data_IF_951979704370
#
_entry.id   IF_951979704370
#
_cell.length_a   1.000
_cell.length_b   1.000
_cell.length_c   1.000
_cell.angle_alpha   90.00
_cell.angle_beta   90.00
_cell.angle_gamma   90.00
#
_symmetry.space_group_name_H-M   'P 1'
#
loop_
_entity.id
_entity.type
_entity.pdbx_description
1 polymer ?
#
# COMPACT_ATOMS: atom_id res chain seq x y z
N UNK A 1 3.35 -1.00 16.59
CA UNK A 1 2.30 -1.43 16.25
C UNK A 1 2.62 -2.35 14.85
N UNK A 2 1.55 -3.61 14.92
CA UNK A 2 1.50 -4.37 14.26
C UNK A 2 -0.13 -4.38 13.33
N UNK A 3 -0.09 -4.86 12.01
CA UNK A 3 -1.39 -5.31 11.27
C UNK A 3 -0.67 -6.49 10.36
N UNK A 4 -2.08 -7.31 10.58
CA UNK A 4 -1.89 -8.54 9.78
C UNK A 4 -3.57 -8.01 8.84
N UNK A 5 -3.74 -8.48 7.58
CA UNK A 5 -4.67 -8.74 6.81
C UNK A 5 -5.45 -10.12 6.75
N UNK A 6 -4.67 -11.25 7.07
CA UNK A 6 -5.06 -12.32 7.34
C UNK A 6 -6.30 -12.64 8.83
N UNK A 7 -7.36 -12.30 8.23
CA UNK A 7 -8.26 -12.71 9.43
C UNK A 7 -7.81 -13.64 10.83
N UNK A 8 -6.94 -14.75 9.92
CA UNK A 8 -7.37 -15.71 11.31
C UNK A 8 -5.44 -15.58 12.02
N UNK A 9 -4.71 -14.17 12.03
CA UNK A 9 -3.63 -13.83 12.16
C UNK A 9 -3.92 -13.16 13.57
N UNK A 10 -3.30 -13.65 15.05
CA UNK A 10 -3.34 -12.61 16.09
C UNK A 10 -3.19 -11.13 16.02
N UNK A 11 -2.49 -10.47 15.21
CA UNK A 11 -2.64 -9.25 15.09
C UNK A 11 -3.46 -8.84 14.28
N UNK A 12 -4.44 -9.36 13.37
CA UNK A 12 -5.74 -9.21 12.83
C UNK A 12 -6.38 -8.22 13.24
N UNK A 13 -6.53 -6.92 12.97
CA UNK A 13 -7.98 -5.93 13.49
C UNK A 13 -8.07 -5.42 12.44
N UNK A 14 -9.23 -5.56 12.12
CA UNK A 14 -10.18 -5.25 10.87
C UNK A 14 -10.64 -3.45 10.91
N UNK A 15 -10.29 -3.10 12.17
CA UNK A 15 -10.52 -1.73 12.20
C UNK A 15 -9.33 -0.66 11.64
N UNK A 16 -7.90 -1.78 11.47
CA UNK A 16 -7.33 -1.27 10.94
C UNK A 16 -6.42 -1.83 9.39
N UNK A 17 -7.33 -2.28 8.86
CA UNK A 17 -7.56 -2.57 7.35
C UNK A 17 -7.49 -1.20 6.55
N UNK A 18 -7.85 -0.11 6.48
CA UNK A 18 -7.25 0.98 5.83
C UNK A 18 -6.24 1.51 5.96
N UNK A 19 -5.15 0.84 7.18
CA UNK A 19 -3.88 1.78 7.59
C UNK A 19 -2.70 1.68 6.42
N UNK A 20 -1.87 2.99 6.56
CA UNK A 20 -0.95 3.11 5.50
C UNK A 20 0.26 2.48 5.87
N UNK A 21 1.24 2.01 5.06
CA UNK A 21 2.26 1.35 5.94
C UNK A 21 3.66 2.36 5.33
N UNK A 22 4.56 3.00 6.27
CA UNK A 22 5.90 3.52 5.22
C UNK A 22 7.17 2.54 5.87
N UNK A 23 7.89 2.49 5.03
CA UNK A 23 8.91 2.11 4.89
C UNK A 23 10.16 2.87 4.62
N UNK A 24 10.71 3.60 5.57
CA UNK A 24 12.02 4.82 5.67
C UNK A 24 11.12 5.97 5.47
N UNK A 25 9.90 5.98 5.32
CA UNK A 25 9.02 7.19 4.67
C UNK A 25 8.22 6.92 3.56
N UNK A 26 8.72 6.39 3.18
CA UNK A 26 8.01 6.03 1.65
C UNK A 26 6.98 5.14 1.72
N UNK A 27 5.67 5.39 1.40
CA UNK A 27 4.46 4.68 1.34
C UNK A 27 4.57 3.73 0.42
N UNK A 28 4.62 2.19 1.44
CA UNK A 28 4.90 0.76 0.88
C UNK A 28 2.88 0.82 0.44
N UNK A 29 2.67 -0.24 -1.15
CA UNK A 29 1.43 -0.50 -1.36
C UNK A 29 0.95 -1.99 -1.44
N UNK A 30 0.20 -2.79 -0.89
CA UNK A 30 0.14 -3.62 -0.94
C UNK A 30 0.20 -4.62 -0.07
N UNK A 31 0.64 -4.46 1.18
CA UNK A 31 1.34 -4.82 2.38
C UNK A 31 0.00 -6.01 2.72
N UNK A 32 0.05 -7.57 3.71
CA UNK A 32 -0.36 -8.15 4.14
C UNK A 32 -0.35 -8.23 5.40
N UNK A 33 1.33 -7.69 6.04
CA UNK A 33 1.61 -7.65 7.38
C UNK A 33 2.21 -6.61 7.47
N UNK A 34 2.59 -5.80 8.74
CA UNK A 34 3.56 -4.78 8.71
C UNK A 34 3.84 -5.06 10.42
N UNK A 35 4.94 -4.63 11.07
CA UNK A 35 5.38 -4.52 12.35
C UNK A 35 6.50 -3.27 12.23
N UNK A 36 6.12 -2.72 13.44
CA UNK A 36 7.02 -1.37 13.71
C UNK A 36 7.68 -1.59 14.48
N UNK A 37 7.74 -2.92 15.30
CA UNK A 37 8.52 -3.20 16.55
C UNK A 37 9.48 -4.41 15.83
N UNK A 38 9.21 -4.92 14.85
CA UNK A 38 10.51 -5.96 14.70
C UNK A 38 11.01 -5.18 12.97
N UNK A 39 10.68 -3.79 12.55
CA UNK A 39 11.16 -2.82 11.21
C UNK A 39 10.66 -3.84 10.49
N UNK A 40 9.95 -4.84 9.97
CA UNK A 40 9.19 -5.67 8.65
C UNK A 40 8.21 -5.64 8.29
N UNK A 41 8.32 -5.39 7.06
CA UNK A 41 6.40 -5.35 6.28
C UNK A 41 6.77 -6.54 5.06
N UNK A 42 5.98 -7.12 5.23
CA UNK A 42 5.55 -8.20 4.19
C UNK A 42 4.12 -7.30 2.92
N UNK A 43 5.07 -7.88 1.29
CA UNK A 43 4.09 -6.97 0.66
C UNK A 43 4.24 -8.18 -0.63
N UNK A 44 3.30 -7.67 -1.58
CA UNK A 44 3.00 -8.18 -2.56
C UNK A 44 4.17 -7.73 -3.50
N UNK A 45 4.90 -8.75 -4.57
CA UNK A 45 5.74 -8.44 -5.25
C UNK A 45 5.34 -7.35 -6.14
N UNK A 46 5.59 -6.68 -6.87
CA UNK A 46 5.12 -5.96 -8.29
C UNK A 46 5.31 -6.29 -9.23
N UNK A 47 4.50 -6.74 -10.42
CA UNK A 47 5.23 -6.78 -11.73
C UNK A 47 5.33 -5.77 -12.40
N UNK A 48 5.92 -5.73 -13.70
CA UNK A 48 5.86 -4.76 -14.61
C UNK A 48 4.90 -3.60 -14.52
N UNK A 49 3.65 -4.03 -14.25
CA UNK A 49 2.37 -2.81 -14.57
C UNK A 49 1.91 -2.26 -13.01
N UNK A 50 2.90 -2.44 -12.19
CA UNK A 50 2.27 -2.09 -10.48
C UNK A 50 1.42 -3.23 -9.90
N UNK A 51 1.10 -4.40 -10.52
CA UNK A 51 0.17 -5.51 -9.67
C UNK A 51 0.95 -6.45 -9.11
N UNK A 52 0.62 -7.60 -8.60
CA UNK A 52 0.65 -8.57 -7.56
C UNK A 52 1.42 -9.29 -9.12
N UNK A 53 2.82 -9.96 -8.69
CA UNK A 53 3.71 -10.69 -9.82
C UNK A 53 2.92 -12.17 -8.85
N UNK A 54 2.39 -12.80 -10.50
CA UNK A 54 2.15 -14.82 -10.15
C UNK A 54 3.16 -15.15 -10.73
N UNK A 55 3.27 -16.72 -9.74
CA UNK A 55 4.14 -17.31 -9.93
C UNK A 55 3.09 -18.82 -9.90
N UNK A 56 2.92 -18.97 -10.94
CA UNK A 56 1.69 -19.92 -11.05
C UNK A 56 0.59 -19.51 -10.49
N UNK A 57 -0.21 -20.17 -9.45
CA UNK A 57 -1.24 -19.83 -9.29
C UNK A 57 -1.37 -19.30 -7.67
N UNK A 58 0.17 -18.96 -7.46
CA UNK A 58 0.62 -17.93 -6.05
C UNK A 58 1.54 -17.04 -5.86
N UNK A 59 0.41 -15.77 -5.60
CA UNK A 59 1.24 -14.12 -5.25
C UNK A 59 2.67 -13.96 -4.67
N UNK A 60 3.67 -13.57 -5.54
CA UNK A 60 4.49 -13.39 -4.89
C UNK A 60 4.78 -12.47 -3.71
N UNK A 61 5.84 -12.71 -2.70
CA UNK A 61 5.67 -11.73 -1.57
C UNK A 61 6.99 -11.03 -1.66
N UNK A 62 7.14 -9.90 -1.00
CA UNK A 62 8.42 -9.49 -0.69
C UNK A 62 8.42 -8.97 0.67
N UNK A 63 9.63 -9.22 1.62
CA UNK A 63 9.56 -9.06 2.91
C UNK A 63 10.92 -7.75 2.55
N UNK A 64 10.31 -6.72 3.06
CA UNK A 64 11.03 -5.46 3.35
C UNK A 64 11.16 -5.01 4.86
N UNK A 65 12.36 -4.40 4.74
CA UNK A 65 13.61 -4.44 6.19
C UNK A 65 13.61 -3.13 6.56
N UNK A 66 13.65 -2.38 7.51
CA UNK A 66 13.77 -0.89 7.52
C UNK A 66 12.66 -0.44 8.77
N UNK A 67 12.91 0.94 8.67
CA UNK A 67 11.87 2.10 9.86
C UNK A 67 10.57 1.49 8.97
N UNK A 68 9.56 1.10 9.96
CA UNK A 68 8.19 0.40 9.61
C UNK A 68 7.36 1.78 10.12
N UNK A 69 6.56 2.23 10.02
CA UNK A 69 5.76 3.02 10.21
C UNK A 69 4.12 2.63 10.05
N UNK A 70 3.04 2.63 10.48
CA UNK A 70 1.79 2.02 10.31
C UNK A 70 0.61 3.17 10.84
N UNK A 71 -0.02 4.18 9.99
CA UNK A 71 -0.90 4.98 9.83
C UNK A 71 -2.10 4.61 9.78
N UNK A 72 -3.12 4.61 10.69
CA UNK A 72 -4.21 4.10 10.76
C UNK A 72 -5.23 5.28 9.33
N UNK A 73 -5.70 4.80 8.58
CA UNK A 73 -6.77 5.70 7.68
C UNK A 73 -7.62 5.97 8.56
N UNK A 74 -8.06 7.35 9.12
CA UNK A 74 -9.09 7.85 9.56
C UNK A 74 -9.79 8.45 8.07
N UNK A 75 -10.87 7.98 7.49
CA UNK A 75 -11.35 8.50 6.95
C UNK A 75 -11.81 9.81 7.44
N UNK A 76 -11.70 11.23 6.62
CA UNK A 76 -11.52 12.43 6.78
C UNK A 76 -13.12 12.76 7.25
N UNK A 77 -13.58 13.68 8.05
CA UNK A 77 -14.86 13.88 8.49
C UNK A 77 -15.21 14.66 7.41
N UNK A 78 -16.74 15.25 7.47
CA UNK A 78 -16.91 15.72 6.50
C UNK A 78 -16.47 17.14 5.91
N UNK A 79 -15.69 17.85 6.95
CA UNK A 79 -15.08 19.02 6.95
C UNK A 79 -13.77 18.64 5.82
N UNK A 80 -12.99 17.14 5.68
CA UNK A 80 -12.02 17.39 5.32
C UNK A 80 -12.03 16.20 3.93
N UNK A 81 -12.94 15.53 3.46
CA UNK A 81 -13.67 14.48 2.54
C UNK A 81 -12.63 15.51 1.07
N UNK A 82 -13.46 16.49 0.80
CA UNK A 82 -12.73 17.25 -0.33
C UNK A 82 -11.30 17.58 -0.52
N UNK A 83 -10.64 17.86 0.51
CA UNK A 83 -8.85 17.80 0.69
C UNK A 83 -8.41 15.94 -0.05
N UNK A 84 -9.13 15.20 1.42
CA UNK A 84 -8.85 13.74 1.05
C UNK A 84 -9.04 13.35 -0.51
N UNK A 85 -9.96 13.46 -1.32
CA UNK A 85 -10.67 13.59 -2.25
C UNK A 85 -9.60 14.28 -3.72
N UNK A 86 -8.95 15.34 -3.29
CA UNK A 86 -8.27 16.19 -4.36
C UNK A 86 -6.69 15.44 -4.01
N UNK A 87 -5.92 15.39 -2.63
CA UNK A 87 -4.73 14.45 -2.68
C UNK A 87 -5.02 13.26 -2.66
N UNK A 88 -5.77 12.33 -2.77
CA UNK A 88 -6.06 10.85 -4.01
C UNK A 88 -5.65 10.91 -5.43
N UNK A 89 -7.20 12.32 -6.06
CA UNK A 89 -6.87 12.26 -7.34
C UNK A 89 -5.57 12.77 -8.08
N UNK A 90 -4.89 13.65 -7.42
CA UNK A 90 -3.69 14.08 -7.37
C UNK A 90 -1.86 13.25 -7.47
N UNK A 91 -2.76 12.01 -6.66
CA UNK A 91 -1.60 11.26 -6.64
C UNK A 91 -1.92 10.49 -7.28
N UNK A 92 -3.18 10.04 -7.72
CA UNK A 92 -3.77 9.13 -9.20
C UNK A 92 -3.21 9.50 -10.13
N UNK A 93 -3.25 11.19 -10.19
CA UNK A 93 -2.83 12.10 -11.41
C UNK A 93 -1.14 11.73 -11.70
N UNK A 94 -0.70 11.76 -10.68
CA UNK A 94 0.90 11.75 -10.76
C UNK A 94 1.47 10.53 -11.24
N UNK A 95 0.68 9.50 -10.91
CA UNK A 95 0.54 8.23 -10.58
C UNK A 95 0.94 8.26 -12.40
N UNK A 96 -0.62 8.41 -12.85
CA UNK A 96 -0.72 8.22 -14.40
C UNK A 96 0.26 8.70 -15.23
N UNK A 97 0.82 10.29 -14.46
CA UNK A 97 1.76 10.98 -15.81
C UNK A 97 3.32 10.24 -15.44
N UNK A 98 3.88 9.35 -14.26
CA UNK A 98 4.94 8.90 -14.36
C UNK A 98 4.51 7.65 -15.13
N UNK A 99 3.75 6.84 -14.84
CA UNK A 99 3.50 5.81 -16.32
C UNK A 99 3.34 6.30 -17.66
N UNK A 100 2.39 7.27 -17.89
CA UNK A 100 2.44 8.10 -19.20
C UNK A 100 4.41 8.41 -19.74
N UNK A 101 4.84 9.02 -18.99
CA UNK A 101 5.93 9.57 -19.48
C UNK A 101 7.10 8.19 -19.40
N UNK A 102 7.07 7.13 -19.02
CA UNK A 102 7.39 6.25 -19.01
C UNK A 102 7.20 5.27 -20.40
N UNK A 103 6.62 5.56 -21.42
CA UNK A 103 6.72 4.95 -22.85
C UNK A 103 4.77 4.65 -22.73
N UNK A 104 3.95 4.92 -21.87
CA UNK A 104 2.83 4.17 -22.09
C UNK A 104 1.86 4.11 -23.68
N UNK A 105 1.32 3.03 -23.42
CA UNK A 105 0.92 2.70 -24.98
C UNK A 105 -0.88 3.22 -24.30
N UNK A 106 -1.10 4.26 -25.73
CA UNK A 106 -2.51 4.37 -25.11
C UNK A 106 -3.76 3.36 -25.54
N UNK A 107 -4.57 3.20 -24.81
CA UNK A 107 -5.59 2.14 -24.83
C UNK A 107 -6.38 2.43 -26.38
N UNK A 108 -6.32 1.21 -26.81
CA UNK A 108 -7.57 0.79 -27.82
C UNK A 108 -8.50 -0.14 -27.68
#
# INVERSE_FOLDING_TARGET
>A
MRISGDPQHPDYNAAMLPADVYLNGEQLVGCIFADEDAGEAICYAPDKRGGPYLVGDEIAIDVKRGHIRIEKMTEPGPDGFDAWMRARTQAAHAAYMARHSAGGKAYQ
#
